data_IF_262546448732
#
_entry.id   IF_262546448732
#
_cell.length_a   1.000
_cell.length_b   1.000
_cell.length_c   1.000
_cell.angle_alpha   90.00
_cell.angle_beta   90.00
_cell.angle_gamma   90.00
#
_symmetry.space_group_name_H-M   'P 1'
#
loop_
_entity.id
_entity.type
_entity.pdbx_description
1 polymer ?
#
# COMPACT_ATOMS: atom_id res chain seq x y z
N UNK A 1 15.69 -0.77 -9.52
CA UNK A 1 14.98 -0.51 -10.22
C UNK A 1 13.50 -0.09 -9.54
N UNK A 2 12.88 1.38 -10.08
CA UNK A 2 11.36 1.64 -9.29
C UNK A 2 10.20 2.08 -10.15
N UNK A 3 9.26 0.90 -9.85
CA UNK A 3 8.06 1.34 -10.54
C UNK A 3 7.22 2.05 -9.74
N UNK A 4 6.31 2.85 -10.61
CA UNK A 4 5.16 3.12 -10.34
C UNK A 4 3.63 2.49 -10.51
N UNK A 5 3.32 1.89 -9.66
CA UNK A 5 1.74 1.21 -9.59
C UNK A 5 0.59 1.99 -8.54
N UNK A 6 -0.35 1.68 -9.03
CA UNK A 6 -1.53 1.97 -8.67
C UNK A 6 -1.82 0.96 -7.18
N UNK A 7 -2.12 1.48 -5.76
CA UNK A 7 -2.22 0.89 -5.02
C UNK A 7 -3.31 -0.56 -4.64
N UNK A 8 -4.16 -0.70 -5.79
CA UNK A 8 -4.65 -1.90 -5.96
C UNK A 8 -4.02 -2.99 -6.54
N UNK A 9 -3.04 -3.02 -6.89
CA UNK A 9 -2.02 -3.57 -7.40
C UNK A 9 -1.28 -4.37 -6.61
N UNK A 10 -0.63 -3.73 -5.59
CA UNK A 10 0.25 -4.06 -4.45
C UNK A 10 -0.33 -5.66 -3.79
N UNK A 11 0.62 -6.17 -3.82
CA UNK A 11 0.16 -7.60 -3.47
C UNK A 11 1.56 -8.74 -3.05
N UNK A 12 1.20 -10.03 -2.65
CA UNK A 12 2.22 -10.64 -1.53
C UNK A 12 3.52 -10.83 -2.39
N UNK A 13 4.06 -10.29 -3.95
CA UNK A 13 5.34 -10.40 -4.72
C UNK A 13 5.91 -9.04 -4.07
N UNK A 14 5.49 -8.22 -3.29
CA UNK A 14 5.98 -6.93 -2.91
C UNK A 14 6.28 -6.94 -1.73
N UNK A 15 6.64 -7.80 -0.84
CA UNK A 15 7.13 -8.19 0.34
C UNK A 15 8.47 -7.39 0.40
N UNK A 16 8.92 -7.27 1.44
CA UNK A 16 10.40 -6.76 1.28
C UNK A 16 10.80 -5.72 0.65
N UNK A 17 9.65 -5.01 -0.39
CA UNK A 17 10.62 -3.72 -1.22
C UNK A 17 9.91 -2.45 -0.73
N UNK A 18 10.68 -1.61 -0.96
CA UNK A 18 10.32 -0.54 -0.08
C UNK A 18 9.11 0.33 -1.31
N UNK A 19 7.94 0.81 0.10
CA UNK A 19 6.57 1.61 -0.48
C UNK A 19 7.26 3.06 -0.73
N UNK A 20 7.57 3.72 -1.44
CA UNK A 20 7.69 5.18 -1.69
C UNK A 20 8.21 5.55 -0.26
N UNK A 21 7.46 6.43 0.61
CA UNK A 21 7.61 7.02 1.50
C UNK A 21 7.41 6.23 3.18
N UNK A 22 6.66 5.36 2.63
CA UNK A 22 5.75 4.51 3.58
C UNK A 22 6.71 3.40 4.77
N UNK A 23 7.86 2.91 3.86
CA UNK A 23 8.88 1.85 4.25
C UNK A 23 8.51 0.71 3.50
N UNK A 24 9.63 -0.40 4.16
CA UNK A 24 9.25 -1.52 3.47
C UNK A 24 7.89 -2.26 3.93
N UNK A 25 7.43 -2.96 2.72
CA UNK A 25 6.26 -3.50 2.99
C UNK A 25 6.22 -5.03 3.36
N UNK A 26 5.74 -4.72 4.55
CA UNK A 26 5.41 -6.31 5.86
C UNK A 26 3.97 -7.24 4.90
N UNK A 27 2.90 -6.12 5.11
CA UNK A 27 1.26 -7.06 4.50
C UNK A 27 0.64 -6.01 4.13
N UNK A 28 -0.26 -6.47 3.23
CA UNK A 28 -1.08 -6.09 2.20
C UNK A 28 -2.96 -6.60 2.69
N UNK A 29 -3.89 -5.93 2.92
CA UNK A 29 -4.92 -6.37 2.73
C UNK A 29 -5.77 -4.83 1.83
N UNK A 30 -6.84 -5.74 1.13
CA UNK A 30 -7.86 -5.19 0.09
C UNK A 30 -9.34 -5.60 0.60
N UNK A 31 -9.51 -4.14 0.98
CA UNK A 31 -10.92 -4.72 2.10
C UNK A 31 -11.43 -2.91 1.70
N UNK A 32 -13.45 -3.18 2.23
CA UNK A 32 -14.20 -2.37 2.05
C UNK A 32 -14.58 -1.68 3.28
N UNK A 33 -14.10 -0.27 3.33
CA UNK A 33 -14.37 0.39 4.29
C UNK A 33 -15.82 1.19 4.50
N UNK A 34 -16.82 0.86 5.25
CA UNK A 34 -17.88 1.49 5.43
C UNK A 34 -17.64 2.44 6.51
N UNK A 35 -18.63 3.74 6.28
CA UNK A 35 -18.21 4.78 6.43
C UNK A 35 -19.92 5.78 6.14
N UNK A 36 -20.15 5.95 7.65
CA UNK A 36 -21.20 7.31 7.31
C UNK A 36 -21.00 8.40 7.32
N UNK A 37 -21.33 9.66 6.03
CA UNK A 37 -21.09 10.06 5.46
C UNK A 37 -21.38 11.39 6.62
N UNK A 38 -21.19 12.82 7.59
CA UNK A 38 -21.96 13.21 7.58
C UNK A 38 -22.54 14.13 6.93
N UNK A 39 -24.70 13.92 7.51
CA UNK A 39 -25.21 14.80 6.25
C UNK A 39 -25.78 13.82 5.43
N UNK A 40 -25.46 12.87 5.74
CA UNK A 40 -26.28 11.64 4.77
C UNK A 40 -26.71 10.69 6.04
N UNK A 41 -28.12 9.58 5.62
CA UNK A 41 -28.37 8.56 6.37
C UNK A 41 -28.07 7.34 6.22
N UNK A 42 -27.56 7.43 4.49
CA UNK A 42 -26.74 6.51 4.01
C UNK A 42 -25.34 6.02 4.56
N UNK A 43 -25.04 4.93 4.47
CA UNK A 43 -23.85 4.06 4.84
C UNK A 43 -23.27 3.78 3.61
N UNK A 44 -22.13 4.19 3.04
CA UNK A 44 -21.28 4.15 1.82
C UNK A 44 -20.08 3.69 1.97
N UNK A 45 -19.72 2.58 1.22
CA UNK A 45 -18.77 1.22 1.26
C UNK A 45 -17.74 1.80 0.34
N UNK A 46 -16.52 2.26 0.76
CA UNK A 46 -15.24 2.19 -0.13
C UNK A 46 -14.29 1.40 -0.14
N UNK A 47 -13.49 0.58 -1.40
CA UNK A 47 -12.85 0.29 -1.33
C UNK A 47 -11.30 0.62 -0.84
N UNK A 48 -10.50 0.37 0.08
CA UNK A 48 -9.47 0.79 0.53
C UNK A 48 -8.68 -0.51 0.46
N UNK A 49 -7.15 0.20 0.53
CA UNK A 49 -5.73 -0.60 0.43
C UNK A 49 -4.99 -0.25 1.48
N UNK A 50 -4.99 -1.17 2.92
CA UNK A 50 -4.63 -1.21 3.83
C UNK A 50 -3.08 -1.98 3.65
N UNK A 51 -2.24 -1.24 4.35
CA UNK A 51 -0.64 -2.03 3.94
C UNK A 51 -0.32 -1.69 5.37
N UNK A 52 0.37 -2.62 5.79
CA UNK A 52 1.65 -2.49 7.06
C UNK A 52 2.99 -2.48 6.60
N UNK A 53 3.72 -1.83 7.14
CA UNK A 53 5.45 -1.30 6.80
C UNK A 53 6.21 -1.04 7.94
N UNK A 54 7.41 -1.27 7.62
CA UNK A 54 8.66 -0.75 8.80
C UNK A 54 8.24 1.07 9.53
N UNK A 55 7.56 1.23 9.00
CA UNK A 55 7.14 2.50 9.44
C UNK A 55 6.01 2.73 10.02
N UNK A 56 4.77 1.98 10.02
CA UNK A 56 3.32 1.84 10.62
C UNK A 56 2.76 1.03 9.60
N UNK A 57 1.02 1.41 10.14
CA UNK A 57 0.27 1.29 9.01
C UNK A 57 -0.34 1.73 7.98
N UNK A 58 -1.24 1.88 6.99
CA UNK A 58 -1.51 3.04 6.14
C UNK A 58 -2.60 2.77 5.75
N UNK A 59 -3.45 3.20 4.81
CA UNK A 59 -4.66 3.40 4.44
C UNK A 59 -4.22 4.16 2.80
N UNK A 60 -4.61 3.33 1.70
CA UNK A 60 -4.23 4.24 0.55
C UNK A 60 -5.63 4.04 -0.46
N UNK A 61 -5.97 5.15 -1.10
CA UNK A 61 -7.28 4.92 -2.10
C UNK A 61 -6.91 3.73 -3.33
N UNK A 62 -7.67 2.87 -3.36
CA UNK A 62 -7.26 2.30 -4.89
C UNK A 62 -6.33 2.53 -5.75
N UNK A 63 -6.71 4.16 -6.02
CA UNK A 63 -6.32 4.60 -7.38
C UNK A 63 -4.71 5.23 -6.80
N UNK A 64 -4.48 5.28 -5.87
CA UNK A 64 -3.13 6.29 -5.55
C UNK A 64 -1.96 5.32 -6.32
N UNK A 65 -1.34 6.64 -6.44
CA UNK A 65 -0.11 5.84 -7.04
C UNK A 65 0.98 5.79 -6.01
N UNK A 66 1.94 4.93 -5.81
CA UNK A 66 3.00 4.43 -4.83
C UNK A 66 4.02 3.59 -5.90
N UNK A 67 5.45 4.51 -5.76
CA UNK A 67 6.53 3.93 -5.86
C UNK A 67 6.48 2.40 -5.01
N UNK A 68 7.43 1.52 -5.79
CA UNK A 68 7.59 0.55 -5.09
C UNK A 68 8.86 -0.06 -5.84
N UNK A 69 10.59 0.00 -4.89
CA UNK A 69 11.56 -0.07 -5.38
C UNK A 69 11.99 -1.82 -4.72
N UNK A 70 12.14 -2.50 -5.92
CA UNK A 70 13.17 -3.56 -5.15
C UNK A 70 13.95 -3.95 -4.77
N UNK A 71 14.15 -4.69 -3.20
CA UNK A 71 15.36 -4.58 -2.04
C UNK A 71 16.49 -4.33 -2.89
N UNK A 72 16.86 -3.55 -2.24
CA UNK A 72 18.65 -3.62 -1.97
C UNK A 72 19.23 -4.51 -2.04
N UNK A 73 19.44 -5.22 -3.40
CA UNK A 73 20.08 -6.48 -3.53
C UNK A 73 21.58 -5.60 -2.91
N UNK A 74 22.30 -5.71 -1.78
CA UNK A 74 23.50 -5.93 -1.67
C UNK A 74 24.64 -6.07 -2.43
N UNK A 75 25.20 -5.53 -2.96
CA UNK A 75 26.19 -5.79 -4.13
C UNK A 75 27.34 -6.49 -3.24
N UNK A 76 27.69 -7.34 -3.97
CA UNK A 76 28.74 -8.80 -3.58
C UNK A 76 29.58 -7.85 -3.41
N UNK A 77 29.84 -6.94 -2.69
CA UNK A 77 31.63 -6.82 -2.60
C UNK A 77 32.47 -8.27 -2.86
N UNK A 78 33.06 -8.18 -4.39
CA UNK A 78 34.34 -9.21 -4.58
C UNK A 78 35.43 -9.30 -3.53
#
# INVERSE_FOLDING_TARGET
MTTMIEARRLNGTDFGKSIGNFGTLQAVEHRLMTVQVAGDHQLKSYKIVRIETSAGTFLLWPSSKVAVTGPETPEVKP
#
